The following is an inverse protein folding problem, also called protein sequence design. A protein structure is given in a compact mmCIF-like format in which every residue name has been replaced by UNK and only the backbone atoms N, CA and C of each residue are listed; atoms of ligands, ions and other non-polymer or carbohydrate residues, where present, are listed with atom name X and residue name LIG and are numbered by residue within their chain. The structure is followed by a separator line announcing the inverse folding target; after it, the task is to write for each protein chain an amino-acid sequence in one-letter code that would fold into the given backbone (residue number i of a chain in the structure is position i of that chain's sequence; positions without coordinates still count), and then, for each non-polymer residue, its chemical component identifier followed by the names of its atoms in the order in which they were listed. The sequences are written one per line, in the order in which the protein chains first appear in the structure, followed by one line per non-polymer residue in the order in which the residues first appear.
data_IF_676270349394
#
_entry.id   IF_676270349394
#
_cell.length_a   1.000
_cell.length_b   1.000
_cell.length_c   1.000
_cell.angle_alpha   90.00
_cell.angle_beta   90.00
_cell.angle_gamma   90.00
#
_symmetry.space_group_name_H-M   'P 1'
#
loop_
_entity.id
_entity.type
_entity.pdbx_description
1 polymer ?
#
# COMPACT_ATOMS: atom_id res chain seq x y z
N UNK A 1 -23.19 -23.26 21.51
CA UNK A 1 -22.78 -23.66 20.06
C UNK A 1 -21.73 -22.43 19.90
N UNK A 2 -20.38 -22.60 19.87
CA UNK A 2 -19.32 -21.55 19.86
C UNK A 2 -19.61 -20.26 18.75
N UNK A 3 -19.59 -19.29 19.24
CA UNK A 3 -19.98 -18.02 18.50
C UNK A 3 -18.35 -17.89 17.78
N UNK A 4 -17.31 -18.94 17.16
CA UNK A 4 -16.68 -18.36 16.89
C UNK A 4 -17.12 -18.26 15.58
N UNK A 5 -16.40 -17.76 14.66
CA UNK A 5 -16.62 -17.24 12.98
C UNK A 5 -16.10 -18.23 12.04
N UNK A 6 -16.79 -18.74 11.04
CA UNK A 6 -16.73 -20.10 9.70
C UNK A 6 -14.87 -20.05 9.51
N UNK A 7 -14.28 -18.37 9.18
CA UNK A 7 -13.08 -18.28 8.83
C UNK A 7 -11.98 -18.57 10.19
N UNK A 8 -12.21 -18.79 11.08
CA UNK A 8 -11.50 -19.64 12.24
C UNK A 8 -11.92 -20.56 12.24
N UNK A 9 -12.87 -21.37 12.39
CA UNK A 9 -13.41 -22.50 12.79
C UNK A 9 -12.21 -23.74 11.64
N UNK A 10 -12.47 -22.85 10.36
CA UNK A 10 -12.01 -23.61 9.11
C UNK A 10 -10.22 -23.18 8.90
N UNK A 11 -9.64 -22.73 9.40
CA UNK A 11 -8.20 -21.93 9.61
C UNK A 11 -7.18 -23.91 9.18
N UNK A 12 -6.70 -23.69 8.31
CA UNK A 12 -5.61 -24.44 8.24
C UNK A 12 -4.59 -24.98 8.88
N UNK A 13 -4.56 -26.13 9.39
CA UNK A 13 -3.91 -26.55 10.55
C UNK A 13 -2.00 -27.13 9.80
N UNK A 14 -1.86 -27.40 8.58
CA UNK A 14 -0.76 -28.31 7.77
C UNK A 14 -0.89 -27.47 6.47
N UNK A 15 0.20 -27.42 5.83
CA UNK A 15 0.28 -27.05 4.52
C UNK A 15 -0.50 -28.29 3.63
N UNK A 16 -0.87 -29.04 3.50
CA UNK A 16 -1.69 -30.21 2.82
C UNK A 16 -3.15 -29.48 2.99
N UNK A 17 -3.99 -28.82 4.13
CA UNK A 17 -4.92 -28.18 4.49
C UNK A 17 -4.93 -26.66 3.62
N UNK A 18 -4.21 -26.13 3.41
CA UNK A 18 -3.53 -24.86 2.92
C UNK A 18 -3.68 -24.52 1.58
N UNK A 19 -5.59 -23.96 1.02
CA UNK A 19 -5.45 -23.72 -0.32
C UNK A 19 -4.97 -22.90 -0.81
N UNK A 20 -4.68 -22.89 -2.17
CA UNK A 20 -3.79 -21.83 -2.79
C UNK A 20 -2.36 -21.71 -2.98
N UNK A 21 -1.52 -20.44 -3.18
CA UNK A 21 -0.24 -20.71 -2.87
C UNK A 21 0.39 -21.30 -3.52
N UNK A 22 0.25 -22.17 -4.66
CA UNK A 22 1.34 -23.74 -4.93
C UNK A 22 2.43 -23.34 -4.95
N UNK A 23 3.11 -21.70 -5.61
CA UNK A 23 4.34 -21.25 -6.05
C UNK A 23 4.99 -21.47 -4.71
N UNK A 24 4.65 -20.83 -4.08
CA UNK A 24 5.08 -20.88 -2.30
C UNK A 24 5.43 -22.18 -1.60
N UNK A 25 4.21 -22.86 -1.75
CA UNK A 25 4.06 -24.01 -0.46
C UNK A 25 3.79 -25.07 -0.88
N UNK A 26 3.61 -25.37 -2.40
CA UNK A 26 3.75 -26.31 -3.30
C UNK A 26 4.51 -27.63 -3.26
N UNK A 27 4.43 -29.04 -3.54
CA UNK A 27 5.72 -29.63 -3.59
C UNK A 27 6.88 -29.08 -4.39
N UNK A 28 7.83 -28.95 -3.73
CA UNK A 28 9.69 -28.54 -3.72
C UNK A 28 9.61 -26.69 -3.91
N UNK A 29 8.37 -26.44 -3.39
CA UNK A 29 8.42 -24.83 -3.19
C UNK A 29 9.55 -24.51 -2.33
N UNK A 30 9.69 -23.37 -2.25
CA UNK A 30 10.53 -22.16 -1.18
C UNK A 30 10.19 -22.66 0.18
N UNK A 31 8.86 -22.34 0.49
CA UNK A 31 8.44 -22.18 1.98
C UNK A 31 8.33 -23.48 2.48
N UNK A 32 7.93 -24.66 1.53
CA UNK A 32 7.89 -26.08 1.86
C UNK A 32 8.88 -26.32 2.38
N UNK A 33 10.35 -26.15 1.58
CA UNK A 33 11.45 -26.58 1.60
C UNK A 33 12.39 -26.03 2.87
N UNK A 34 12.07 -24.90 2.98
CA UNK A 34 12.03 -24.33 4.28
C UNK A 34 11.98 -24.95 5.85
N UNK A 35 10.34 -25.29 5.45
CA UNK A 35 9.71 -25.91 6.72
C UNK A 35 10.52 -27.29 6.72
N UNK A 36 10.51 -27.99 5.55
CA UNK A 36 11.56 -29.29 5.45
C UNK A 36 12.44 -29.24 6.33
N UNK A 37 13.19 -28.36 5.98
CA UNK A 37 14.70 -28.47 6.43
C UNK A 37 14.83 -27.62 7.28
N UNK A 38 13.80 -27.50 8.69
CA UNK A 38 13.66 -26.75 9.58
C UNK A 38 14.44 -25.44 9.59
N UNK A 39 15.22 -24.80 8.48
CA UNK A 39 15.66 -23.60 8.52
C UNK A 39 15.23 -22.68 7.92
N UNK A 40 14.17 -22.17 9.07
CA UNK A 40 13.44 -20.67 8.52
C UNK A 40 13.99 -19.41 8.41
N UNK A 41 13.84 -18.81 7.35
CA UNK A 41 15.28 -17.51 7.07
C UNK A 41 14.10 -16.48 7.45
N UNK A 42 14.36 -15.62 7.86
CA UNK A 42 13.53 -14.11 7.97
C UNK A 42 12.75 -13.91 6.43
N UNK A 43 11.41 -13.25 6.59
CA UNK A 43 11.02 -13.33 5.55
C UNK A 43 9.57 -12.14 5.56
N UNK A 44 9.50 -11.63 4.33
CA UNK A 44 7.63 -10.77 4.74
C UNK A 44 6.98 -11.45 3.46
N UNK A 45 5.68 -11.63 3.99
CA UNK A 45 4.49 -12.08 2.92
C UNK A 45 3.72 -10.55 2.88
N UNK A 46 3.57 -10.80 1.40
CA UNK A 46 2.76 -9.47 0.38
C UNK A 46 1.93 -9.79 -0.18
N UNK A 47 1.10 -10.05 -0.10
CA UNK A 47 -0.39 -9.68 -0.78
C UNK A 47 -1.50 -9.10 -0.38
N UNK A 48 -2.89 -9.27 -0.91
CA UNK A 48 -3.86 -8.88 -0.65
C UNK A 48 -4.76 -9.29 0.72
N UNK A 49 -5.78 -8.76 1.24
CA UNK A 49 -6.07 -9.29 2.51
C UNK A 49 -6.87 -10.98 2.20
N UNK A 50 -7.23 -11.52 3.51
CA UNK A 50 -7.59 -12.76 3.23
C UNK A 50 -7.42 -14.01 2.23
N UNK A 51 -5.73 -13.79 1.90
CA UNK A 51 -5.20 -15.09 1.14
C UNK A 51 -4.56 -15.93 1.96
N UNK A 52 -4.16 -15.62 3.18
CA UNK A 52 -4.16 -17.20 4.25
C UNK A 52 -2.44 -16.83 5.20
N UNK A 53 -1.84 -14.48 4.70
CA UNK A 53 -0.74 -14.53 4.71
C UNK A 53 -0.54 -14.97 6.98
N UNK A 54 -1.39 -14.67 7.65
CA UNK A 54 -1.02 -15.22 8.92
C UNK A 54 -1.34 -16.45 9.28
N UNK A 55 -2.18 -17.16 8.49
CA UNK A 55 -2.41 -18.99 8.13
C UNK A 55 -1.11 -19.58 8.35
N UNK A 56 -0.52 -18.77 7.02
CA UNK A 56 0.88 -19.53 6.89
C UNK A 56 2.25 -19.20 7.82
N UNK A 57 2.03 -18.54 8.31
CA UNK A 57 2.88 -17.91 9.63
C UNK A 57 2.74 -19.09 10.56
N UNK A 58 1.43 -19.36 11.24
CA UNK A 58 0.81 -20.24 11.99
C UNK A 58 1.27 -21.40 11.69
N UNK A 59 1.06 -22.10 10.50
CA UNK A 59 1.43 -23.26 10.38
C UNK A 59 2.82 -23.84 10.11
N UNK A 60 3.80 -22.48 9.78
CA UNK A 60 5.14 -22.60 10.14
C UNK A 60 6.01 -22.82 11.67
N UNK A 61 4.79 -22.31 12.55
CA UNK A 61 5.44 -22.23 13.68
C UNK A 61 5.23 -23.30 14.13
N UNK A 62 3.88 -24.04 14.13
CA UNK A 62 3.42 -25.34 14.34
C UNK A 62 4.02 -26.35 13.82
N UNK A 63 4.51 -26.88 12.63
CA UNK A 63 5.47 -27.72 11.68
C UNK A 63 6.72 -27.70 12.00
N UNK A 64 7.55 -26.42 12.88
CA UNK A 64 8.93 -26.60 13.11
C UNK A 64 8.65 -26.81 14.86
N UNK A 65 7.65 -26.53 15.62
CA UNK A 65 7.70 -26.47 16.68
C UNK A 65 8.65 -25.70 17.72
N UNK A 66 8.95 -24.41 17.23
CA UNK A 66 9.25 -23.56 17.58
C UNK A 66 8.36 -22.06 18.36
N UNK A 67 8.74 -21.70 19.32
CA UNK A 67 7.39 -20.31 19.82
C UNK A 67 7.43 -19.67 18.99
N UNK A 68 5.98 -19.03 19.17
CA UNK A 68 5.47 -18.03 17.95
C UNK A 68 5.03 -16.88 19.00
N UNK A 69 5.38 -15.90 18.48
CA UNK A 69 5.11 -15.02 19.25
C UNK A 69 3.90 -13.95 17.75
N UNK A 70 2.83 -12.99 18.40
CA UNK A 70 2.39 -11.99 17.42
C UNK A 70 2.46 -11.01 18.05
N UNK A 71 2.82 -9.71 16.77
CA UNK A 71 2.11 -8.44 17.54
C UNK A 71 1.49 -8.15 15.88
N UNK A 72 0.42 -7.54 16.30
CA UNK A 72 -0.29 -6.31 15.70
C UNK A 72 0.23 -5.16 15.31
N UNK A 73 0.85 -4.59 14.20
CA UNK A 73 1.45 -3.18 13.85
C UNK A 73 0.43 -2.11 14.01
N UNK A 74 -0.76 -2.60 14.15
CA UNK A 74 -2.05 -1.77 14.22
C UNK A 74 -2.04 -1.33 15.35
N UNK A 75 -2.13 -1.88 16.54
CA UNK A 75 -2.08 -1.77 17.62
C UNK A 75 -0.83 -1.30 18.53
N UNK A 76 0.49 -2.22 18.51
CA UNK A 76 0.91 -2.43 18.79
C UNK A 76 2.35 -1.09 19.22
N UNK A 77 2.30 -0.82 20.20
CA UNK A 77 3.57 0.20 20.79
C UNK A 77 4.95 -0.35 20.86
N UNK A 78 6.04 0.71 20.76
CA UNK A 78 7.71 0.58 21.19
C UNK A 78 7.89 0.02 21.86
N UNK A 79 6.53 0.06 23.33
CA UNK A 79 7.23 -1.15 24.67
C UNK A 79 6.58 -2.35 24.15
N UNK A 80 5.28 -2.92 23.62
CA UNK A 80 4.84 -4.22 22.90
C UNK A 80 6.06 -4.81 22.03
N UNK A 81 7.21 -4.49 21.18
CA UNK A 81 7.37 -4.86 20.53
C UNK A 81 9.28 -5.01 21.59
N UNK A 82 9.81 -4.44 22.50
CA UNK A 82 10.63 -4.68 23.06
C UNK A 82 10.29 -6.11 24.46
N UNK A 83 9.25 -5.89 24.94
CA UNK A 83 8.78 -6.57 25.93
C UNK A 83 8.91 -8.36 25.03
N UNK A 84 8.31 -8.08 23.83
CA UNK A 84 8.01 -9.57 23.07
C UNK A 84 9.61 -9.96 22.53
N UNK A 85 10.14 -9.10 21.94
CA UNK A 85 11.88 -9.17 21.79
C UNK A 85 12.60 -9.88 22.85
N UNK A 86 12.26 -9.29 24.50
CA UNK A 86 13.07 -10.19 25.54
C UNK A 86 12.54 -10.83 25.65
N UNK A 87 11.14 -11.67 25.37
CA UNK A 87 10.61 -12.75 25.74
C UNK A 87 11.13 -14.02 24.64
N UNK A 88 11.54 -13.13 23.55
CA UNK A 88 12.24 -14.14 22.44
C UNK A 88 13.47 -14.71 22.69
N UNK A 89 14.38 -13.35 23.37
CA UNK A 89 15.73 -13.22 24.09
C UNK A 89 15.57 -14.54 25.25
N UNK A 90 14.89 -14.65 25.64
CA UNK A 90 14.70 -15.73 26.87
C UNK A 90 14.69 -17.04 26.11
N UNK A 91 13.66 -17.18 25.26
CA UNK A 91 13.31 -18.60 24.94
C UNK A 91 14.58 -19.02 23.97
N UNK A 92 15.50 -18.09 23.18
CA UNK A 92 16.32 -18.68 22.66
C UNK A 92 17.56 -18.63 22.57
N UNK A 93 17.67 -18.14 24.50
CA UNK A 93 18.77 -18.91 25.44
C UNK A 93 18.51 -19.87 26.27
N UNK A 94 17.28 -20.26 26.70
CA UNK A 94 16.82 -21.55 26.66
C UNK A 94 17.13 -22.77 26.43
N UNK A 95 18.06 -24.26 27.04
CA UNK A 95 18.26 -25.03 26.72
C UNK A 95 17.27 -26.05 26.28
N UNK A 96 15.83 -25.77 26.74
CA UNK A 96 14.72 -26.69 26.73
C UNK A 96 13.96 -26.08 24.96
N UNK A 97 13.72 -25.16 24.23
CA UNK A 97 13.57 -24.24 23.29
C UNK A 97 14.71 -25.17 21.53
N UNK A 98 13.55 -25.81 21.14
CA UNK A 98 14.33 -26.02 19.94
C UNK A 98 13.95 -25.28 18.38
N UNK A 99 14.95 -24.64 18.23
CA UNK A 99 15.19 -23.32 17.31
C UNK A 99 14.84 -21.89 18.02
N UNK A 100 14.82 -21.14 16.78
CA UNK A 100 14.90 -19.72 16.84
C UNK A 100 13.43 -19.42 16.60
N UNK A 101 12.83 -19.02 17.90
CA UNK A 101 11.51 -18.06 18.23
C UNK A 101 11.15 -17.50 17.06
N UNK A 102 10.00 -17.83 16.61
CA UNK A 102 9.15 -16.77 15.33
C UNK A 102 8.64 -15.62 16.21
N UNK A 103 8.78 -14.21 15.53
CA UNK A 103 8.06 -13.24 15.51
C UNK A 103 7.38 -13.04 14.31
N UNK A 104 5.98 -13.30 14.27
CA UNK A 104 5.26 -12.87 12.98
C UNK A 104 4.63 -11.59 13.23
N UNK A 105 4.76 -10.13 12.56
CA UNK A 105 4.04 -9.02 12.70
C UNK A 105 3.25 -8.68 11.47
N UNK A 106 2.04 -8.80 11.89
CA UNK A 106 0.74 -8.53 11.12
C UNK A 106 0.44 -7.20 11.07
N UNK A 107 0.62 -6.97 9.56
CA UNK A 107 0.32 -5.17 8.82
C UNK A 107 1.69 -4.25 9.51
N UNK A 108 2.80 -4.86 8.69
CA UNK A 108 4.10 -4.44 9.10
C UNK A 108 4.27 -2.87 8.71
N UNK A 109 3.67 -2.80 7.63
CA UNK A 109 3.67 -1.47 7.08
C UNK A 109 3.17 0.07 8.06
N UNK A 110 2.52 -0.82 8.85
CA UNK A 110 1.95 0.47 9.90
C UNK A 110 2.63 0.51 11.24
N UNK A 111 3.60 -0.18 10.89
CA UNK A 111 4.69 0.23 12.18
C UNK A 111 5.50 1.23 11.73
N UNK A 112 5.93 2.48 12.61
CA UNK A 112 6.72 3.72 12.44
C UNK A 112 8.23 3.11 12.07
N UNK A 113 9.04 4.35 11.65
CA UNK A 113 10.30 3.84 11.10
C UNK A 113 11.30 3.32 12.58
N UNK A 114 10.92 4.07 13.63
CA UNK A 114 11.71 3.86 15.15
C UNK A 114 11.30 2.24 15.69
N UNK A 115 9.82 1.85 15.09
CA UNK A 115 9.47 0.54 15.47
C UNK A 115 10.34 -0.62 14.75
N UNK A 116 10.15 -0.34 13.57
CA UNK A 116 11.29 -1.60 12.63
C UNK A 116 12.75 -1.50 12.97
N UNK A 117 13.05 -0.20 13.19
CA UNK A 117 14.30 0.10 13.89
C UNK A 117 14.93 -0.89 14.14
N UNK A 118 13.88 -1.04 15.81
CA UNK A 118 14.00 -2.26 16.80
C UNK A 118 13.77 -3.10 16.94
N UNK A 119 13.77 -3.78 15.49
CA UNK A 119 13.45 -5.09 15.24
C UNK A 119 15.03 -5.34 14.58
N UNK A 120 15.59 -4.67 13.91
CA UNK A 120 16.99 -4.78 13.35
C UNK A 120 18.05 -6.10 13.82
N UNK A 121 18.25 -5.68 15.25
CA UNK A 121 19.33 -6.10 16.04
C UNK A 121 18.81 -7.77 16.44
N UNK A 122 17.57 -7.79 16.76
CA UNK A 122 17.11 -9.37 16.95
C UNK A 122 17.41 -10.28 16.01
N UNK A 123 16.93 -9.52 14.72
CA UNK A 123 17.17 -10.37 12.82
C UNK A 123 18.38 -10.46 12.89
N UNK A 124 19.11 -9.50 12.77
CA UNK A 124 20.63 -9.43 12.60
C UNK A 124 21.42 -10.58 13.53
N UNK A 125 21.45 -10.47 14.86
CA UNK A 125 21.72 -11.71 15.87
C UNK A 125 20.72 -12.67 15.61
N UNK A 126 20.10 -13.17 14.97
CA UNK A 126 19.46 -14.46 15.02
C UNK A 126 18.68 -14.54 15.78
N UNK A 127 18.24 -13.52 16.75
CA UNK A 127 17.43 -13.55 18.31
C UNK A 127 16.16 -14.31 17.73
N UNK A 128 15.93 -13.50 16.45
CA UNK A 128 14.17 -14.03 16.12
C UNK A 128 14.37 -14.35 14.63
N UNK A 129 13.31 -15.43 14.07
CA UNK A 129 12.92 -15.21 12.77
C UNK A 129 11.80 -14.18 12.58
N UNK A 130 12.40 -13.61 11.74
CA UNK A 130 10.74 -12.27 11.57
C UNK A 130 10.15 -12.84 10.35
N UNK A 131 8.89 -13.22 10.51
CA UNK A 131 8.13 -12.92 9.33
C UNK A 131 7.32 -12.07 9.33
N UNK A 132 7.27 -11.19 8.53
CA UNK A 132 6.42 -9.72 8.42
C UNK A 132 4.93 -10.07 7.51
N UNK A 133 3.66 -9.75 7.70
CA UNK A 133 2.61 -9.84 6.86
C UNK A 133 2.40 -7.98 6.65
N UNK A 134 2.15 -7.94 5.54
CA UNK A 134 1.54 -6.37 4.77
C UNK A 134 0.93 -6.88 3.36
N UNK A 135 -0.60 -5.96 3.32
CA UNK A 135 -0.91 -5.56 1.88
C UNK A 135 -0.42 -4.69 1.52
N UNK A 136 0.24 -3.81 2.20
CA UNK A 136 0.72 -2.66 0.91
C UNK A 136 2.23 -2.91 0.41
N UNK A 137 2.57 -2.43 -0.56
CA UNK A 137 4.52 -2.55 -1.00
C UNK A 137 5.19 -2.58 -0.55
N UNK A 138 6.04 -3.45 0.31
CA UNK A 138 6.80 -3.32 1.43
C UNK A 138 8.15 -2.66 0.89
N UNK A 139 8.48 -1.69 -1.13
CA UNK A 139 9.38 -1.48 -1.33
C UNK A 139 9.49 -0.03 -0.58
N UNK A 140 8.19 0.48 -0.35
CA UNK A 140 7.79 1.54 0.02
C UNK A 140 7.30 1.84 1.81
N UNK A 141 7.36 0.98 2.33
CA UNK A 141 7.01 0.83 3.88
C UNK A 141 7.52 0.11 4.92
N UNK A 142 8.33 -0.66 4.06
CA UNK A 142 9.72 -1.09 5.06
C UNK A 142 10.83 -0.74 4.84
N UNK A 143 11.66 -0.45 5.91
CA UNK A 143 13.11 -0.15 6.00
C UNK A 143 13.93 -0.81 4.91
N UNK A 144 14.63 -0.07 4.10
CA UNK A 144 15.58 -0.56 3.67
C UNK A 144 16.68 -2.14 4.27
N UNK A 145 17.33 -1.68 5.81
CA UNK A 145 17.90 -2.47 6.34
C UNK A 145 17.30 -3.53 6.65
N UNK A 146 15.52 -3.78 6.74
CA UNK A 146 14.80 -5.14 6.83
C UNK A 146 15.07 -5.85 5.88
N UNK A 147 14.78 -5.17 4.62
CA UNK A 147 14.37 -5.73 3.23
C UNK A 147 15.86 -6.04 3.15
N UNK A 148 16.69 -5.70 3.67
CA UNK A 148 18.50 -6.45 3.25
C UNK A 148 17.98 -7.86 3.77
N UNK A 149 17.49 -8.07 4.70
CA UNK A 149 17.58 -9.10 5.97
C UNK A 149 16.48 -10.27 5.98
N UNK A 150 15.75 -9.72 4.74
CA UNK A 150 14.05 -10.35 4.75
C UNK A 150 13.75 -10.90 3.44
N UNK A 151 13.36 -11.72 2.84
CA UNK A 151 13.19 -12.05 1.95
C UNK A 151 11.64 -11.74 1.37
N UNK A 152 11.54 -11.24 0.27
CA UNK A 152 9.79 -11.01 0.03
C UNK A 152 8.91 -11.87 -0.62
N UNK A 153 7.96 -12.09 -0.23
CA UNK A 153 7.40 -13.33 -1.11
C UNK A 153 6.18 -13.07 -0.83
N UNK A 154 5.50 -13.15 -2.66
CA UNK A 154 4.63 -12.45 -2.91
C UNK A 154 3.12 -13.69 -3.22
N UNK A 155 2.07 -13.22 -1.95
CA UNK A 155 0.90 -14.26 -2.45
C UNK A 155 -0.17 -13.74 -3.25
N UNK A 156 -0.31 -14.44 -3.90
CA UNK A 156 -1.44 -14.26 -4.93
C UNK A 156 -3.13 -14.13 -4.10
N UNK A 157 -3.93 -13.46 -4.93
CA UNK A 157 -5.44 -13.56 -4.90
C UNK A 157 -5.92 -15.31 -5.46
N UNK A 158 -6.75 -15.94 -4.12
CA UNK A 158 -7.20 -17.09 -4.73
C UNK A 158 -7.75 -17.51 -6.16
N UNK A 159 -7.77 -18.12 -6.98
CA UNK A 159 -8.37 -18.15 -8.35
C UNK A 159 -9.65 -18.89 -7.81
N UNK A 160 -10.62 -19.55 -8.92
CA UNK A 160 -11.74 -19.90 -9.06
C UNK A 160 -11.67 -21.29 -8.31
N UNK A 161 -10.68 -21.84 -8.70
CA UNK A 161 -10.51 -23.12 -8.20
C UNK A 161 -10.30 -23.62 -6.94
N UNK A 162 -9.47 -22.64 -6.22
CA UNK A 162 -9.00 -22.65 -5.47
C UNK A 162 -10.25 -22.22 -4.17
N UNK A 163 -11.14 -21.13 -4.49
CA UNK A 163 -12.50 -20.72 -3.92
C UNK A 163 -13.36 -21.98 -3.72
N UNK A 164 -13.85 -22.51 -5.06
CA UNK A 164 -14.08 -23.82 -5.11
C UNK A 164 -14.07 -24.84 -4.20
N UNK A 165 -12.75 -24.95 -4.18
CA UNK A 165 -11.72 -26.23 -3.01
C UNK A 165 -12.45 -25.94 -1.77
N UNK A 166 -12.17 -24.37 -1.72
CA UNK A 166 -12.35 -24.01 0.11
C UNK A 166 -14.04 -23.98 0.51
N UNK A 167 -14.55 -23.63 -0.64
CA UNK A 167 -16.49 -23.68 -0.76
C UNK A 167 -16.45 -25.68 -0.39
N UNK A 168 -16.09 -26.16 -1.09
CA UNK A 168 -16.38 -27.38 -1.03
C UNK A 168 -15.57 -27.92 0.45
N UNK A 169 -14.42 -27.86 0.97
CA UNK A 169 -13.72 -28.37 2.28
C UNK A 169 -14.70 -27.50 3.03
N UNK A 170 -15.08 -26.31 3.05
CA UNK A 170 -16.28 -25.96 4.43
C UNK A 170 -17.23 -26.26 4.28
N UNK A 171 -18.07 -26.78 2.91
CA UNK A 171 -19.37 -27.94 3.20
C UNK A 171 -19.53 -29.08 4.01
N UNK A 172 -18.04 -29.61 3.59
CA UNK A 172 -17.58 -30.89 3.70
C UNK A 172 -17.66 -30.97 5.59
N UNK A 173 -16.38 -30.28 5.76
CA UNK A 173 -15.96 -30.09 7.32
C UNK A 173 -16.47 -29.62 8.34
N UNK A 174 -16.77 -28.50 8.06
CA UNK A 174 -18.09 -27.86 9.07
C UNK A 174 -19.31 -28.28 9.61
N UNK A 175 -19.11 -28.52 11.05
CA UNK A 175 -20.43 -29.33 11.62
C UNK A 175 -21.65 -29.02 11.03
N UNK A 176 -21.34 -27.31 10.89
CA UNK A 176 -22.58 -26.82 10.96
C UNK A 176 -23.50 -27.27 9.24
N UNK A 177 -22.82 -27.16 8.15
CA UNK A 177 -23.19 -27.83 6.60
C UNK A 177 -23.24 -29.03 7.18
N UNK A 178 -22.57 -30.32 7.80
CA UNK A 178 -22.73 -31.26 7.56
C UNK A 178 -24.16 -31.93 8.16
N UNK A 179 -24.26 -30.80 9.55
CA UNK A 179 -25.97 -31.24 10.02
C UNK A 179 -27.00 -31.01 9.03
N UNK A 180 -26.83 -30.55 8.36
CA UNK A 180 -28.24 -29.64 6.81
C UNK A 180 -28.19 -30.29 5.96
N UNK A 181 -29.46 -30.40 4.72
CA UNK A 181 -29.17 -30.64 3.74
C UNK A 181 -28.70 -29.41 2.98
N UNK A 182 -27.58 -29.41 2.27
CA UNK A 182 -26.99 -28.79 1.88
C UNK A 182 -26.87 -28.85 -0.28
N UNK A 183 -27.35 -27.82 -0.55
CA UNK A 183 -27.52 -27.84 -2.36
C UNK A 183 -27.03 -26.54 -2.68
N UNK A 184 -25.76 -27.01 -3.33
CA UNK A 184 -25.31 -25.51 -4.23
C UNK A 184 -25.76 -25.65 -6.23
N UNK A 185 -26.03 -25.07 -6.38
CA UNK A 185 -27.10 -25.15 -7.64
C UNK A 185 -26.10 -23.89 -8.09
N UNK A 186 -25.83 -22.57 -7.37
CA UNK A 186 -24.92 -21.93 -8.68
C UNK A 186 -23.66 -21.05 -7.43
N UNK A 187 -22.36 -20.75 -8.32
CA UNK A 187 -21.58 -20.13 -7.18
C UNK A 187 -20.58 -18.95 -8.19
N UNK A 188 -21.22 -17.98 -8.74
CA UNK A 188 -20.88 -17.14 -9.88
C UNK A 188 -20.66 -15.96 -8.81
N UNK A 189 -22.13 -15.53 -8.23
CA UNK A 189 -22.09 -14.57 -7.37
C UNK A 189 -21.40 -14.68 -6.18
N UNK A 190 -21.38 -15.72 -5.48
CA UNK A 190 -20.43 -16.17 -4.11
C UNK A 190 -18.58 -15.72 -4.55
N UNK A 191 -18.04 -16.20 -5.92
CA UNK A 191 -17.36 -15.88 -6.09
C UNK A 191 -16.80 -14.59 -6.72
N UNK A 192 -17.43 -14.29 -7.18
CA UNK A 192 -17.33 -12.42 -7.46
C UNK A 192 -17.54 -11.81 -6.59
N UNK A 193 -17.96 -11.84 -5.44
CA UNK A 193 -18.54 -11.07 -3.88
C UNK A 193 -17.36 -11.33 -3.07
N UNK A 194 -16.41 -13.07 -3.29
CA UNK A 194 -15.32 -12.71 -2.07
C UNK A 194 -14.08 -12.48 -3.14
N UNK A 195 -14.33 -11.97 -4.16
CA UNK A 195 -13.06 -11.58 -5.05
C UNK A 195 -11.67 -11.66 -4.35
N UNK A 196 -11.55 -13.31 -4.52
CA UNK A 196 -10.20 -13.69 -4.48
C UNK A 196 -9.28 -14.17 -3.11
N UNK A 197 -10.66 -13.73 -1.61
CA UNK A 197 -10.43 -13.44 -0.62
C UNK A 197 -10.94 -14.74 0.17
N UNK A 198 -10.39 -15.47 0.72
CA UNK A 198 -10.85 -16.67 1.51
C UNK A 198 -11.53 -16.27 2.84
N UNK A 199 -11.48 -15.60 3.08
CA UNK A 199 -11.99 -15.10 4.47
C UNK A 199 -13.23 -14.32 4.39
N UNK A 200 -13.65 -13.58 2.94
CA UNK A 200 -14.84 -13.09 2.60
C UNK A 200 -16.09 -14.16 1.82
N UNK A 201 -14.86 -15.49 1.46
CA UNK A 201 -15.75 -16.36 1.13
C UNK A 201 -16.88 -17.08 2.08
N UNK A 202 -15.82 -17.45 3.43
CA UNK A 202 -16.70 -18.18 4.54
C UNK A 202 -17.20 -17.20 5.02
N UNK A 203 -17.00 -15.69 5.59
CA UNK A 203 -18.14 -14.82 5.90
C UNK A 203 -19.03 -14.83 5.41
N UNK A 204 -19.82 -14.53 4.24
CA UNK A 204 -20.86 -14.93 3.14
C UNK A 204 -21.04 -16.48 3.52
N UNK A 205 -20.59 -17.40 3.25
CA UNK A 205 -21.35 -19.17 4.02
C UNK A 205 -22.03 -18.17 5.09
N UNK A 206 -20.95 -18.17 6.01
CA UNK A 206 -21.41 -17.80 7.82
C UNK A 206 -22.86 -16.74 7.84
N UNK A 207 -23.06 -15.78 6.98
CA UNK A 207 -23.95 -14.96 6.75
C UNK A 207 -25.15 -15.41 6.27
N UNK A 208 -24.73 -16.30 4.99
CA UNK A 208 -26.40 -16.84 4.51
C UNK A 208 -27.04 -17.94 5.93
N UNK A 209 -25.82 -18.67 6.10
CA UNK A 209 -26.39 -19.65 7.07
C UNK A 209 -26.99 -19.00 8.35
N UNK A 210 -26.72 -17.98 9.17
CA UNK A 210 -27.01 -17.32 9.90
C UNK A 210 -28.91 -16.52 9.57
N UNK A 211 -29.26 -16.34 8.44
CA UNK A 211 -30.12 -15.78 7.86
C UNK A 211 -30.91 -17.03 7.16
N UNK A 212 -31.23 -18.37 7.63
CA UNK A 212 -31.73 -19.33 7.82
C UNK A 212 -32.35 -20.24 8.86
N UNK A 213 -33.43 -20.66 8.96
CA UNK A 213 -34.04 -21.16 10.28
C UNK A 213 -33.60 -22.52 10.41
N UNK A 214 -33.31 -22.87 11.21
CA UNK A 214 -32.53 -24.28 12.07
C UNK A 214 -32.66 -25.44 11.52
N UNK A 215 -33.73 -25.62 10.61
CA UNK A 215 -34.27 -27.02 9.80
C UNK A 215 -34.10 -26.85 8.09
N UNK A 216 -34.15 -25.45 7.81
CA UNK A 216 -34.38 -25.29 6.51
C UNK A 216 -32.94 -25.64 5.62
N UNK A 217 -32.93 -26.46 4.56
CA UNK A 217 -32.06 -26.37 4.03
C UNK A 217 -31.01 -25.74 3.45
N UNK A 218 -29.78 -25.47 3.17
CA UNK A 218 -28.92 -24.37 3.00
C UNK A 218 -28.98 -24.30 1.36
N UNK A 219 -29.26 -23.83 0.78
CA UNK A 219 -29.54 -23.56 -0.86
C UNK A 219 -28.24 -22.31 -0.98
N UNK A 220 -27.35 -22.37 -1.82
CA UNK A 220 -26.36 -21.65 -2.14
C UNK A 220 -26.68 -21.41 -4.25
N UNK A 221 -27.31 -20.53 -4.09
CA UNK A 221 -27.34 -20.04 -5.69
C UNK A 221 -26.97 -18.53 -5.47
N UNK A 222 -26.90 -18.03 -7.13
CA UNK A 222 -26.65 -16.56 -7.18
C UNK A 222 -27.61 -15.34 -6.41
N UNK A 223 -28.57 -15.85 -6.69
CA UNK A 223 -30.10 -15.09 -6.04
C UNK A 223 -29.76 -14.57 -4.53
N UNK A 224 -30.05 -15.65 -3.90
CA UNK A 224 -29.28 -15.93 -2.80
C UNK A 224 -28.46 -15.32 -1.94
N UNK A 225 -27.32 -15.08 -2.52
CA UNK A 225 -26.08 -14.49 -2.56
C UNK A 225 -26.42 -12.82 -2.37
N UNK A 226 -26.37 -12.74 -4.10
CA UNK A 226 -27.16 -11.03 -4.10
C UNK A 226 -28.30 -10.75 -3.23
N UNK A 227 -29.69 -11.12 -3.17
CA UNK A 227 -30.31 -10.81 -2.28
C UNK A 227 -29.75 -10.14 -0.60
N UNK A 228 -29.26 -11.10 0.01
CA UNK A 228 -28.61 -11.24 0.78
C UNK A 228 -27.23 -10.25 1.36
N UNK A 229 -26.43 -9.91 0.25
CA UNK A 229 -25.38 -9.19 0.21
C UNK A 229 -25.94 -7.31 0.56
N UNK A 230 -27.39 -7.77 -0.86
CA UNK A 230 -27.67 -6.32 -0.87
C UNK A 230 -28.49 -5.67 0.19
N UNK A 231 -29.03 -6.69 0.73
CA UNK A 231 -29.65 -6.27 2.46
C UNK A 231 -28.83 -5.66 3.37
N UNK A 232 -27.01 -6.34 3.21
CA UNK A 232 -25.73 -5.70 4.02
C UNK A 232 -25.25 -5.05 3.15
N UNK A 233 -25.21 -4.28 2.69
CA UNK A 233 -24.10 -3.67 1.91
C UNK A 233 -22.28 -2.89 2.21
N UNK A 234 -22.84 -3.29 3.57
CA UNK A 234 -21.57 -2.06 4.23
C UNK A 234 -20.67 -3.27 5.16
N UNK A 235 -20.59 -4.95 4.90
CA UNK A 235 -20.30 -5.36 5.30
C UNK A 235 -18.81 -5.90 4.32
N UNK A 236 -18.97 -5.71 3.36
CA UNK A 236 -18.51 -6.66 2.07
C UNK A 236 -17.60 -5.94 1.59
N UNK A 237 -17.36 -5.04 1.38
CA UNK A 237 -16.44 -4.15 0.41
C UNK A 237 -15.01 -2.89 0.96
N UNK A 238 -14.49 -2.97 1.78
CA UNK A 238 -13.58 -2.73 2.71
C UNK A 238 -12.26 -2.69 1.96
N UNK A 239 -12.13 -3.96 0.85
CA UNK A 239 -10.94 -4.35 0.81
C UNK A 239 -11.12 -5.01 -0.30
N UNK A 240 -12.13 -5.18 -1.32
CA UNK A 240 -11.61 -5.81 -2.26
C UNK A 240 -11.56 -5.31 -3.70
N UNK A 241 -11.87 -5.80 -4.73
CA UNK A 241 -11.24 -5.48 -6.21
C UNK A 241 -11.49 -4.38 -6.69
N UNK A 242 -13.31 -4.57 -6.37
CA UNK A 242 -14.46 -3.59 -6.78
C UNK A 242 -13.41 -1.74 -6.15
N UNK A 243 -12.92 -2.38 -4.96
CA UNK A 243 -12.69 -0.95 -3.82
C UNK A 243 -11.69 -0.38 -4.91
N UNK A 244 -10.49 -0.91 -5.64
CA UNK A 244 -9.78 -0.70 -6.34
C UNK A 244 -9.68 -0.34 -7.82
N UNK A 245 -11.07 -0.60 -8.20
CA UNK A 245 -11.77 -0.14 -9.72
C UNK A 245 -12.78 0.97 -9.18
N UNK A 246 -13.48 1.00 -8.28
CA UNK A 246 -14.09 2.58 -7.81
C UNK A 246 -13.29 3.39 -7.25
N UNK A 247 -12.40 4.02 -6.51
CA UNK A 247 -10.98 4.27 -6.64
C UNK A 247 -10.87 4.88 -7.91
N UNK A 248 -10.02 3.65 -8.91
CA UNK A 248 -9.51 4.35 -10.20
C UNK A 248 -10.34 4.78 -11.17
N UNK A 249 -11.86 4.64 -11.21
CA UNK A 249 -12.93 5.35 -11.90
C UNK A 249 -13.05 6.52 -11.44
N UNK A 250 -12.80 6.80 -9.75
CA UNK A 250 -12.82 8.27 -9.50
C UNK A 250 -11.46 9.15 -9.79
N UNK A 251 -10.67 8.51 -9.40
CA UNK A 251 -8.97 9.41 -10.01
C UNK A 251 -9.18 9.55 -11.75
N UNK A 252 -9.71 8.47 -12.57
CA UNK A 252 -9.59 9.19 -14.12
C UNK A 252 -11.15 9.20 -14.61
N UNK A 253 -12.07 9.83 -13.75
CA UNK A 253 -12.90 11.28 -13.83
C UNK A 253 -12.77 12.32 -13.29
N UNK A 254 -11.71 12.38 -12.43
CA UNK A 254 -11.01 13.73 -12.32
C UNK A 254 -10.03 13.67 -13.19
N UNK A 255 -9.24 13.00 -13.82
CA UNK A 255 -8.15 13.26 -14.76
C UNK A 255 -9.03 13.83 -16.17
N UNK A 256 -10.08 12.42 -16.30
CA UNK A 256 -10.77 12.91 -17.91
C UNK A 256 -11.62 14.55 -17.59
N UNK A 257 -11.45 15.00 -16.55
CA UNK A 257 -12.50 16.87 -16.39
C UNK A 257 -13.77 16.35 -16.74
N UNK A 258 -14.64 15.08 -16.04
CA UNK A 258 -16.57 15.00 -15.88
C UNK A 258 -16.46 14.96 -14.38
N UNK A 259 -16.98 16.19 -13.87
CA UNK A 259 -17.41 16.08 -12.41
C UNK A 259 -18.18 15.48 -12.42
N UNK A 260 -19.20 14.99 -12.96
CA UNK A 260 -20.57 14.29 -12.38
C UNK A 260 -19.85 13.06 -12.01
N UNK A 261 -19.48 12.10 -12.78
CA UNK A 261 -18.70 10.87 -12.97
C UNK A 261 -17.97 11.10 -11.64
N UNK A 262 -17.14 12.07 -11.01
CA UNK A 262 -16.16 11.94 -10.06
C UNK A 262 -17.04 12.43 -8.59
N UNK A 263 -18.09 12.89 -9.00
CA UNK A 263 -18.63 12.79 -7.48
C UNK A 263 -19.88 11.57 -7.35
N UNK A 264 -19.76 10.97 -8.49
CA UNK A 264 -20.87 9.56 -9.05
C UNK A 264 -19.88 8.80 -7.90
N UNK A 265 -18.86 8.65 -8.18
CA UNK A 265 -17.32 7.87 -8.02
C UNK A 265 -17.51 7.84 -6.49
N UNK A 266 -17.20 9.07 -6.06
CA UNK A 266 -17.43 9.72 -4.62
C UNK A 266 -18.18 8.84 -3.92
N UNK A 267 -19.67 9.46 -3.91
CA UNK A 267 -20.70 8.79 -3.43
C UNK A 267 -20.93 7.15 -2.99
N UNK A 268 -20.31 6.14 -4.45
CA UNK A 268 -20.23 5.12 -4.60
C UNK A 268 -18.68 4.64 -3.18
N UNK A 269 -18.03 5.37 -3.33
CA UNK A 269 -16.77 5.01 -2.47
C UNK A 269 -17.70 5.41 -0.79
N UNK A 270 -17.90 6.62 -0.54
CA UNK A 270 -18.64 6.91 0.73
C UNK A 270 -20.10 5.37 1.01
N UNK A 271 -20.70 5.02 0.29
CA UNK A 271 -21.83 3.73 0.62
C UNK A 271 -20.88 3.04 0.66
N UNK A 272 -19.72 2.34 -0.07
CA UNK A 272 -18.79 1.56 0.49
C UNK A 272 -18.22 1.80 1.76
N UNK A 273 -18.55 2.91 2.61
CA UNK A 273 -17.78 2.92 3.58
C UNK A 273 -16.46 3.15 3.44
N UNK A 274 -15.73 3.84 2.92
CA UNK A 274 -14.10 3.82 2.59
C UNK A 274 -13.46 4.39 3.89
N UNK A 275 -12.46 4.89 4.41
CA UNK A 275 -11.87 6.20 5.13
C UNK A 275 -11.89 7.32 4.13
N UNK A 276 -12.79 8.35 5.20
CA UNK A 276 -12.58 9.97 4.41
C UNK A 276 -11.40 10.41 4.02
N UNK A 277 -10.18 9.69 5.10
CA UNK A 277 -8.55 9.99 4.78
C UNK A 277 -7.82 9.22 3.86
N UNK A 278 -8.19 8.53 3.09
CA UNK A 278 -8.04 7.88 2.20
C UNK A 278 -8.35 8.28 1.20
N UNK A 279 -9.92 9.00 0.99
CA UNK A 279 -10.31 9.38 -0.41
C UNK A 279 -9.63 11.03 -0.36
N UNK A 280 -9.74 12.19 0.82
CA UNK A 280 -8.67 12.71 0.77
C UNK A 280 -7.29 12.85 0.54
N UNK A 281 -6.19 11.73 0.78
CA UNK A 281 -5.05 11.76 -0.30
C UNK A 281 -5.05 11.19 -1.50
N UNK A 282 -6.13 10.57 -2.00
CA UNK A 282 -6.18 10.73 -3.12
C UNK A 282 -6.52 11.69 -4.10
N UNK A 283 -7.04 12.96 -3.48
CA UNK A 283 -7.47 14.26 -4.10
C UNK A 283 -6.13 15.00 -3.68
N UNK A 284 -5.53 14.75 -2.48
CA UNK A 284 -4.47 15.64 -3.01
C UNK A 284 -2.99 15.30 -4.12
N UNK A 285 -3.33 13.74 -4.36
CA UNK A 285 -2.20 13.01 -5.03
C UNK A 285 -3.00 13.39 -7.05
N UNK A 286 -3.90 13.45 -7.02
CA UNK A 286 -4.80 13.95 -8.16
C UNK A 286 -4.04 15.86 -8.22
N UNK A 287 -4.43 16.39 -7.53
CA UNK A 287 -4.15 17.73 -7.45
C UNK A 287 -2.99 18.03 -8.20
N UNK A 288 -1.89 17.03 -7.33
CA UNK A 288 -0.36 17.36 -7.45
C UNK A 288 -0.17 16.87 -9.23
N UNK A 289 -0.52 15.76 -9.45
CA UNK A 289 0.14 14.62 -10.32
C UNK A 289 -0.79 15.36 -11.92
N UNK A 290 -2.08 15.19 -11.69
CA UNK A 290 -3.19 15.62 -13.01
C UNK A 290 -3.49 17.08 -13.24
N UNK A 291 -3.02 18.04 -12.53
CA UNK A 291 -3.92 19.73 -12.25
C UNK A 291 -1.89 20.22 -12.19
N UNK A 292 -1.28 20.06 -11.24
CA UNK A 292 0.15 20.44 -10.97
C UNK A 292 0.27 21.82 -11.51
N UNK A 293 0.86 22.43 -11.73
CA UNK A 293 1.34 23.99 -12.17
C UNK A 293 0.44 24.67 -13.11
N UNK A 294 -0.87 23.66 -13.77
CA UNK A 294 -2.10 24.62 -14.54
C UNK A 294 -2.74 25.63 -13.77
N UNK A 295 -3.48 24.79 -12.10
CA UNK A 295 -3.50 25.37 -11.57
C UNK A 295 -3.07 25.25 -9.89
N UNK A 296 -2.31 26.13 -9.42
CA UNK A 296 -1.71 25.40 -8.17
C UNK A 296 -2.30 25.57 -6.89
N UNK A 297 -3.50 26.25 -7.44
CA UNK A 297 -4.31 25.98 -6.15
C UNK A 297 -5.00 25.29 -5.76
N UNK A 298 -5.09 23.79 -6.70
CA UNK A 298 -5.60 22.69 -6.72
C UNK A 298 -5.07 22.07 -5.69
N UNK A 299 -3.82 22.39 -5.38
CA UNK A 299 -3.12 21.25 -4.23
C UNK A 299 -3.46 22.06 -2.70
N UNK A 300 -3.61 23.23 -3.01
CA UNK A 300 -3.65 24.25 -1.67
C UNK A 300 -5.14 23.73 -0.92
N UNK A 301 -6.30 23.70 -2.08
CA UNK A 301 -7.82 23.51 -1.50
C UNK A 301 -7.78 21.67 -1.21
N UNK A 302 -6.64 21.19 -1.80
CA UNK A 302 -6.84 19.18 -1.59
C UNK A 302 -6.13 19.09 -0.06
N UNK A 303 -5.06 19.97 -0.28
CA UNK A 303 -4.90 19.79 1.41
C UNK A 303 -5.74 20.49 2.51
N UNK A 304 -6.09 21.56 2.28
CA UNK A 304 -7.22 21.91 3.05
C UNK A 304 -8.48 21.12 3.48
N UNK A 305 -9.08 20.34 2.03
CA UNK A 305 -9.79 19.19 2.71
C UNK A 305 -9.40 18.58 3.04
N UNK A 306 -7.83 17.60 3.34
CA UNK A 306 -7.46 16.73 3.81
C UNK A 306 -7.61 17.21 5.54
N UNK A 307 -7.36 18.24 5.84
CA UNK A 307 -7.38 18.92 6.73
C UNK A 307 -8.65 19.17 7.45
N UNK A 308 -9.94 19.70 7.04
CA UNK A 308 -10.95 19.46 7.36
C UNK A 308 -11.83 18.19 7.90
N UNK A 309 -11.21 17.57 6.90
CA UNK A 309 -11.62 15.69 7.18
C UNK A 309 -11.08 15.24 8.15
N UNK A 310 -9.75 15.61 8.78
CA UNK A 310 -9.43 15.14 9.96
C UNK A 310 -9.96 15.73 11.68
N UNK A 311 -10.57 16.56 10.97
CA UNK A 311 -11.55 17.34 11.99
C UNK A 311 -13.01 17.26 12.54
N UNK A 312 -13.71 16.84 11.15
CA UNK A 312 -14.94 16.53 10.74
C UNK A 312 -15.16 15.24 11.05
N UNK A 313 -14.57 14.44 10.50
CA UNK A 313 -15.21 12.97 9.52
C UNK A 313 -16.00 13.03 9.23
N UNK A 314 -16.72 11.58 9.27
CA UNK A 314 -18.41 11.64 8.66
C UNK A 314 -19.42 12.05 9.69
N UNK A 315 -20.90 12.33 9.29
CA UNK A 315 -21.14 12.56 7.88
C UNK A 315 -20.68 13.89 6.55
N UNK A 316 -20.52 14.83 7.42
CA UNK A 316 -20.53 16.09 7.38
C UNK A 316 -19.00 15.88 6.35
N UNK A 317 -18.20 15.18 6.33
CA UNK A 317 -16.58 15.26 5.47
C UNK A 317 -17.62 15.15 3.97
N UNK A 318 -18.40 14.08 4.03
CA UNK A 318 -19.37 14.59 1.93
C UNK A 318 -18.88 16.01 1.41
N UNK A 319 -19.03 17.05 2.06
CA UNK A 319 -19.25 18.41 1.63
C UNK A 319 -17.78 18.92 0.99
N UNK A 320 -16.96 19.35 1.91
CA UNK A 320 -15.69 19.02 1.34
C UNK A 320 -15.33 18.36 0.54
N UNK A 321 -15.10 16.96 0.63
CA UNK A 321 -14.56 15.89 -0.69
C UNK A 321 -15.37 16.49 -1.80
N UNK A 322 -16.54 16.72 -2.45
CA UNK A 322 -17.22 16.94 -3.47
C UNK A 322 -16.91 18.07 -3.90
N UNK A 323 -17.12 18.91 -3.11
CA UNK A 323 -16.47 20.61 -3.41
C UNK A 323 -15.13 20.09 -4.37
N UNK A 324 -13.80 19.40 -3.59
CA UNK A 324 -12.92 19.13 -3.89
C UNK A 324 -12.41 18.53 -4.86
N UNK A 325 -13.46 17.41 -5.04
CA UNK A 325 -13.29 16.52 -6.24
C UNK A 325 -14.17 17.22 -7.65
N UNK A 326 -15.13 18.10 -7.44
CA UNK A 326 -15.64 19.30 -8.31
C UNK A 326 -14.86 19.84 -9.23
N UNK A 327 -13.83 20.47 -8.09
CA UNK A 327 -13.13 21.38 -8.13
C UNK A 327 -11.74 21.38 -9.07
N UNK A 328 -11.19 20.03 -8.77
CA UNK A 328 -10.28 19.21 -9.39
C UNK A 328 -10.77 18.81 -10.75
N UNK A 329 -11.52 18.34 -10.95
CA UNK A 329 -12.37 17.77 -12.64
C UNK A 329 -12.50 18.93 -13.23
N UNK A 330 -13.25 20.31 -12.18
CA UNK A 330 -13.22 21.42 -13.11
C UNK A 330 -11.72 22.18 -13.88
N UNK A 331 -10.79 22.15 -13.07
CA UNK A 331 -9.38 22.72 -13.51
C UNK A 331 -8.82 22.09 -14.65
N UNK A 332 -7.92 22.96 -15.01
CA UNK A 332 -7.06 22.99 -15.96
C UNK A 332 -6.06 21.77 -15.90
N UNK A 333 -5.79 21.05 -16.69
CA UNK A 333 -5.17 19.72 -16.39
C UNK A 333 -3.56 19.89 -16.65
N UNK A 334 -2.34 19.92 -15.89
CA UNK A 334 -0.92 19.12 -16.34
C UNK A 334 0.05 18.08 -14.94
N UNK A 335 0.53 17.50 -15.80
CA UNK A 335 1.18 16.51 -15.71
C UNK A 335 2.67 16.93 -15.59
N UNK A 336 3.21 18.41 -16.21
CA UNK A 336 4.60 18.23 -16.26
C UNK A 336 5.49 17.87 -15.51
N UNK A 337 4.79 18.79 -13.85
CA UNK A 337 6.00 18.55 -12.77
C UNK A 337 6.24 16.73 -12.46
N UNK A 338 5.09 16.10 -12.89
CA UNK A 338 5.09 14.28 -12.42
C UNK A 338 6.09 14.41 -13.55
N UNK A 339 6.08 14.54 -15.01
CA UNK A 339 6.90 13.91 -15.94
C UNK A 339 8.28 14.03 -15.49
N UNK A 340 8.15 15.45 -15.29
CA UNK A 340 9.89 15.80 -15.20
C UNK A 340 10.84 15.36 -13.80
N UNK A 341 9.61 15.30 -12.61
CA UNK A 341 10.63 14.53 -11.76
C UNK A 341 10.93 12.74 -12.01
N UNK A 342 9.97 12.33 -12.90
CA UNK A 342 10.56 10.86 -12.95
C UNK A 342 11.13 10.52 -14.42
N UNK A 343 11.30 11.41 -14.89
CA UNK A 343 12.77 11.60 -16.18
C UNK A 343 13.41 12.34 -15.21
N UNK A 344 13.61 12.95 -14.11
CA UNK A 344 14.79 13.46 -13.46
C UNK A 344 15.84 12.29 -13.01
N UNK A 345 14.12 11.13 -12.01
CA UNK A 345 14.76 10.28 -11.43
C UNK A 345 15.67 8.63 -12.45
N UNK A 346 15.42 9.25 -13.70
CA UNK A 346 15.75 7.87 -15.00
C UNK A 346 17.15 8.59 -15.17
N UNK A 347 16.84 9.66 -15.08
CA UNK A 347 18.30 10.21 -15.26
C UNK A 347 19.69 10.09 -14.19
N UNK A 348 19.12 10.00 -12.89
CA UNK A 348 19.65 9.73 -11.84
C UNK A 348 20.00 8.27 -11.91
N UNK A 349 19.38 7.75 -12.47
CA UNK A 349 19.30 5.94 -12.49
C UNK A 349 20.50 5.60 -13.46
N UNK A 350 20.63 6.41 -14.68
CA UNK A 350 21.31 6.73 -15.57
C UNK A 350 22.55 7.06 -15.61
N UNK A 351 23.10 7.83 -14.61
CA UNK A 351 24.45 8.90 -14.77
C UNK A 351 24.41 8.25 -14.03
N UNK A 352 24.23 7.88 -12.40
CA UNK A 352 24.98 7.57 -10.99
C UNK A 352 25.17 8.76 -10.30
N UNK A 353 26.23 8.68 -9.48
CA UNK A 353 26.73 10.05 -8.64
C UNK A 353 27.71 11.28 -9.81
N UNK A 354 26.28 11.71 -10.49
CA UNK A 354 27.77 12.77 -11.00
C UNK A 354 28.03 14.01 -10.04
N UNK A 355 29.17 14.42 -10.20
CA UNK A 355 29.67 15.50 -9.50
C UNK A 355 29.29 16.56 -8.96
N UNK A 356 28.56 16.76 -7.77
CA UNK A 356 28.16 18.36 -7.59
C UNK A 356 29.19 19.49 -8.42
N UNK A 357 29.17 20.70 -9.12
CA UNK A 357 30.00 21.85 -9.11
C UNK A 357 30.22 22.06 -8.04
N UNK A 358 31.75 22.46 -8.11
CA UNK A 358 32.70 23.00 -6.99
C UNK A 358 31.83 24.24 -6.42
N UNK A 359 31.51 25.15 -7.18
CA UNK A 359 31.04 26.48 -6.90
C UNK A 359 29.61 26.37 -6.20
N UNK A 360 29.05 25.30 -6.15
CA UNK A 360 27.67 25.06 -5.32
C UNK A 360 27.70 24.22 -3.99
N UNK A 361 29.41 23.91 -3.81
CA UNK A 361 28.98 23.20 -2.63
C UNK A 361 29.61 24.10 -1.52
N UNK A 362 29.19 23.86 -0.36
CA UNK A 362 29.34 24.60 0.98
C UNK A 362 30.60 24.05 1.16
N UNK A 363 31.36 25.31 1.57
CA UNK A 363 32.82 25.27 2.42
C UNK A 363 32.81 25.62 3.65
N UNK A 364 32.43 24.96 4.65
CA UNK A 364 32.60 25.48 6.22
C UNK A 364 33.46 24.97 6.92
N UNK A 365 34.75 24.78 6.48
CA UNK A 365 35.63 23.98 7.18
C UNK A 365 36.91 25.14 6.30
N UNK A 366 38.50 24.74 6.36
CA UNK A 366 39.33 25.89 5.92
C UNK A 366 39.99 24.55 4.83
N UNK A 367 39.90 23.19 5.34
CA UNK A 367 40.14 22.32 3.82
C UNK A 367 39.21 22.35 2.52
N UNK A 368 38.40 22.83 2.62
CA UNK A 368 37.28 22.98 1.92
C UNK A 368 37.18 24.23 1.29
N UNK A 369 37.46 25.03 1.70
CA UNK A 369 38.01 26.86 1.28
C UNK A 369 39.34 25.86 0.06
N UNK A 370 39.97 25.59 0.90
CA UNK A 370 41.26 25.04 0.21
C UNK A 370 41.25 24.28 -1.06
N UNK A 371 39.83 23.40 -1.39
CA UNK A 371 39.82 22.60 -1.97
C UNK A 371 38.82 23.11 -3.08
N UNK A 372 38.38 24.26 -2.95
CA UNK A 372 37.76 25.46 -4.21
C UNK A 372 36.38 25.11 -3.59
N UNK A 373 35.91 24.64 -3.19
CA UNK A 373 34.76 24.64 -2.37
C UNK A 373 33.44 26.10 -2.05
N UNK A 374 32.32 26.47 -3.33
CA UNK A 374 32.01 27.58 -3.26
C UNK A 374 32.66 29.09 -3.61
N UNK A 375 33.82 28.57 -4.38
CA UNK A 375 34.60 29.61 -5.13
C UNK A 375 33.81 29.93 -6.28
N UNK A 376 33.97 31.13 -6.86
CA UNK A 376 33.42 31.52 -7.30
C UNK A 376 31.78 31.67 -8.06
N UNK A 377 30.70 31.06 -6.33
CA UNK A 377 29.60 31.07 -6.60
C UNK A 377 29.50 32.59 -6.66
N UNK A 378 28.32 32.44 -7.59
CA UNK A 378 27.40 34.36 -7.95
C UNK A 378 26.33 34.07 -6.52
N UNK A 379 25.59 34.80 -6.18
CA UNK A 379 24.65 34.88 -5.15
C UNK A 379 23.78 35.66 -5.72
N UNK A 380 22.60 35.12 -5.97
CA UNK A 380 21.30 35.40 -7.00
C UNK A 380 20.98 36.80 -6.39
N UNK A 381 21.41 37.20 -5.14
CA UNK A 381 20.09 38.32 -4.81
C UNK A 381 20.96 39.88 -4.53
N UNK A 382 23.08 39.62 -5.01
CA UNK A 382 23.32 40.66 -4.91
C UNK A 382 23.33 41.52 -6.48
N UNK A 383 22.40 40.80 -7.67
CA UNK A 383 22.79 41.18 -8.93
C UNK A 383 20.90 41.30 -9.32
N UNK A 384 20.39 42.55 -10.26
CA UNK A 384 19.35 43.38 -11.03
C UNK A 384 18.35 42.06 -10.67
N UNK A 385 17.41 42.14 -10.64
CA UNK A 385 16.18 41.10 -10.79
C UNK A 385 16.21 39.49 -9.93
N UNK A 386 17.11 39.63 -9.02
CA UNK A 386 17.46 38.56 -8.02
C UNK A 386 17.99 37.52 -8.99
N UNK A 387 18.95 37.59 -10.15
CA UNK A 387 19.52 36.51 -11.35
C UNK A 387 20.81 36.75 -11.64
N UNK A 388 21.56 36.06 -11.76
CA UNK A 388 22.37 35.55 -12.80
C UNK A 388 23.01 34.30 -13.23
N UNK A 389 22.83 34.43 -14.28
CA UNK A 389 23.46 33.35 -15.36
C UNK A 389 24.85 32.44 -14.69
N UNK A 390 24.58 31.33 -14.01
CA UNK A 390 25.16 30.75 -14.16
C UNK A 390 25.05 29.04 -13.87
N UNK A 391 25.72 28.35 -13.92
CA UNK A 391 25.77 26.62 -14.04
C UNK A 391 24.80 25.91 -12.53
N UNK A 392 24.05 25.01 -12.96
CA UNK A 392 23.65 24.54 -11.75
C UNK A 392 23.05 23.22 -12.01
N UNK A 393 23.39 22.70 -13.51
CA UNK A 393 23.65 21.10 -13.67
C UNK A 393 24.81 20.66 -13.27
N UNK A 394 25.39 19.50 -13.30
CA UNK A 394 27.26 19.03 -13.47
C UNK A 394 26.93 19.04 -14.99
N UNK A 395 28.53 19.12 -14.83
CA UNK A 395 29.13 19.39 -16.07
C UNK A 395 28.86 18.28 -17.51
N UNK A 396 28.24 17.30 -16.94
CA UNK A 396 28.14 16.08 -18.04
C UNK A 396 26.70 16.02 -18.67
N UNK A 397 25.71 17.03 -17.49
CA UNK A 397 24.22 17.16 -17.92
C UNK A 397 23.76 18.76 -18.25
N UNK A 398 24.53 19.26 -18.52
CA UNK A 398 24.23 20.84 -18.72
C UNK A 398 23.71 20.60 -20.38
N UNK A 399 22.77 21.52 -20.52
CA UNK A 399 21.60 21.20 -21.54
C UNK A 399 20.57 20.51 -21.28
N UNK A 400 20.26 19.40 -20.01
CA UNK A 400 19.26 18.88 -19.80
C UNK A 400 18.11 19.58 -19.92
N UNK A 401 16.88 19.21 -20.29
CA UNK A 401 15.65 20.07 -19.94
C UNK A 401 15.11 18.96 -19.12
N UNK A 402 14.56 18.84 -17.96
CA UNK A 402 13.44 18.18 -17.48
C UNK A 402 11.97 18.58 -17.50
N UNK A 403 11.93 19.63 -16.85
CA UNK A 403 10.71 20.40 -17.21
C UNK A 403 10.18 21.22 -18.61
N UNK A 404 9.28 20.02 -18.99
CA UNK A 404 8.27 20.38 -19.95
C UNK A 404 7.39 21.49 -20.00
N UNK A 405 7.05 22.63 -20.21
CA UNK A 405 5.70 23.39 -19.73
C UNK A 405 4.84 22.71 -20.98
N UNK A 406 3.24 22.41 -20.21
CA UNK A 406 2.05 22.08 -20.94
C UNK A 406 1.37 22.83 -21.51
N UNK A 407 0.79 23.01 -22.74
CA UNK A 407 -0.42 24.39 -23.34
C UNK A 407 -1.55 24.38 -22.52
N UNK A 408 -0.72 25.03 -20.90
CA UNK A 408 -1.59 26.27 -20.75
C UNK A 408 -1.13 27.58 -19.88
N UNK A 409 -2.09 28.55 -19.71
CA UNK A 409 -1.77 29.97 -19.77
C UNK A 409 -1.02 30.11 -18.38
N UNK A 410 -0.62 29.20 -17.26
CA UNK A 410 -0.27 29.43 -16.26
C UNK A 410 1.24 28.72 -16.81
N UNK A 411 1.61 27.98 -17.15
CA UNK A 411 2.99 27.45 -17.45
C UNK A 411 3.52 27.92 -18.90
N UNK A 412 2.75 28.89 -19.61
CA UNK A 412 3.13 29.59 -20.95
C UNK A 412 3.68 30.72 -20.06
N UNK A 413 3.09 31.28 -19.33
CA UNK A 413 3.62 32.05 -18.32
C UNK A 413 4.92 31.90 -17.69
N UNK A 414 5.08 30.85 -17.13
CA UNK A 414 6.70 30.53 -16.33
C UNK A 414 7.31 30.34 -17.01
N UNK A 415 7.26 29.89 -18.43
CA UNK A 415 7.97 29.28 -19.89
C UNK A 415 8.51 30.85 -20.32
N UNK A 416 8.22 31.53 -20.54
CA UNK A 416 8.10 33.20 -21.13
C UNK A 416 9.01 33.71 -19.84
N UNK A 417 8.35 33.83 -18.64
CA UNK A 417 9.02 34.14 -17.51
C UNK A 417 10.76 33.61 -17.39
N UNK A 418 11.12 32.14 -17.65
CA UNK A 418 11.78 32.05 -17.78
C UNK A 418 12.89 31.61 -18.62
N UNK A 419 12.34 32.14 -19.82
CA UNK A 419 13.55 32.65 -21.32
C UNK A 419 13.62 33.90 -21.27
N UNK A 420 12.75 34.86 -20.39
CA UNK A 420 13.60 36.31 -20.85
C UNK A 420 14.76 36.00 -19.91
N UNK A 421 14.99 35.76 -18.68
CA UNK A 421 15.98 35.54 -17.56
C UNK A 421 17.15 34.78 -18.47
N UNK A 422 16.68 33.21 -19.29
CA UNK A 422 18.05 32.84 -19.38
C UNK A 422 18.59 33.06 -20.67
N UNK A 423 17.70 33.61 -21.76
CA UNK A 423 18.20 33.85 -23.08
C UNK A 423 17.27 35.44 -23.66
N UNK A 424 17.68 36.25 -22.75
CA UNK A 424 17.22 37.46 -23.07
C UNK A 424 17.41 38.25 -24.72
N UNK A 425 16.10 38.27 -25.19
CA UNK A 425 16.59 39.23 -26.28
C UNK A 425 17.48 40.20 -26.61
N UNK A 426 17.83 40.65 -27.05
CA UNK A 426 18.38 41.72 -27.52
C UNK A 426 17.28 42.74 -27.49
N UNK A 427 17.99 44.27 -26.72
CA UNK A 427 17.02 44.70 -27.17
C UNK A 427 16.60 45.45 -28.70
N UNK A 428 15.15 45.58 -29.37
CA UNK A 428 14.73 46.23 -30.58
C UNK A 428 15.68 47.20 -30.40
N UNK A 429 16.53 47.45 -31.56
CA UNK A 429 17.19 48.77 -31.76
C UNK A 429 15.51 49.73 -32.42
N UNK A 430 15.56 50.61 -31.80
CA UNK A 430 14.65 51.65 -32.32
C UNK A 430 15.10 52.70 -33.69
#
# INVERSE_FOLDING_TARGET
MSFQPLAERLRPKSLDEYIGQRHLVGPGAVIRRMIESGNIASFILWGPPGVGKTTLARIIAEQTKVPFYTLSAVTSGVKDVRDVLDRCKKDAQSMFTKGRPILFIDEIHCFNKSQQDSLLGAVENGTVTLIGATTENPSFEVIRPLLSRAQVYVLQSLDKDDLLRLLDHALQTDPIFQNREVKVEETEALLRFSGGDARKLLNILDLLHQSLGEKEPFVLNDKVVTERLQQNPMAFDKDGEMHYDIISAFIKSIRGSDPDAAVYWLARLIAGGEDPKFIARRLCISAAEDIGLANPNALLLANATFDIINKIGWPEGRIPLSECAIYLAASPKSNSAYNAINSALQLVEQTGNAPVPLHLRNAPTKLMKQLGYGRDYMYSHDYPGHFVRQQYMPDELQGTQLWAPQDNSAEAQMAARQQARWNPQPPKEE
#
